data_IF_108681097846
#
_entry.id   IF_108681097846
#
_cell.length_a   1.000
_cell.length_b   1.000
_cell.length_c   1.000
_cell.angle_alpha   90.00
_cell.angle_beta   90.00
_cell.angle_gamma   90.00
#
_symmetry.space_group_name_H-M   'P 1'
#
loop_
_entity.id
_entity.type
_entity.pdbx_description
1 polymer ?
#
# COMPACT_ATOMS: atom_id res chain seq x y z
N UNK A 1 -20.47 18.97 -12.11
CA UNK A 1 -19.36 18.50 -11.63
C UNK A 1 -19.73 17.83 -11.00
N UNK A 2 -18.80 16.59 -11.40
CA UNK A 2 -19.24 15.33 -11.27
C UNK A 2 -18.24 15.08 -9.81
N UNK A 3 -18.44 14.57 -8.65
CA UNK A 3 -17.45 14.18 -7.56
C UNK A 3 -17.53 12.52 -8.40
N UNK A 4 -17.61 11.99 -9.14
CA UNK A 4 -17.04 10.33 -9.49
C UNK A 4 -15.99 10.26 -9.39
N UNK A 5 -15.07 11.40 -10.36
CA UNK A 5 -13.79 11.25 -10.06
C UNK A 5 -12.57 11.36 -9.10
N UNK A 6 -13.36 12.12 -7.69
CA UNK A 6 -12.99 12.38 -6.71
C UNK A 6 -13.25 10.82 -6.07
N UNK A 7 -14.39 10.41 -6.01
CA UNK A 7 -15.29 9.32 -5.22
C UNK A 7 -14.12 8.19 -6.03
N UNK A 8 -14.03 7.94 -6.90
CA UNK A 8 -13.35 6.97 -7.73
C UNK A 8 -11.71 7.40 -7.83
N UNK A 9 -11.43 8.03 -7.21
CA UNK A 9 -9.36 8.17 -7.08
C UNK A 9 -8.67 7.30 -6.01
N UNK A 10 -8.35 6.91 -6.39
CA UNK A 10 -7.39 5.74 -5.68
C UNK A 10 -6.35 6.69 -4.49
N UNK A 11 -5.87 7.70 -5.08
CA UNK A 11 -4.96 8.70 -4.67
C UNK A 11 -5.66 9.26 -3.21
N UNK A 12 -4.86 9.58 -2.51
CA UNK A 12 -4.89 9.82 -1.28
C UNK A 12 -4.20 9.17 -0.01
N UNK A 13 -4.71 9.43 0.93
CA UNK A 13 -4.47 8.19 1.70
C UNK A 13 -5.08 7.19 2.47
N UNK A 14 -4.82 6.40 2.93
CA UNK A 14 -5.38 5.37 3.33
C UNK A 14 -4.82 4.06 4.44
N UNK A 15 -5.93 3.81 5.58
CA UNK A 15 -5.16 2.78 6.41
C UNK A 15 -5.69 1.28 6.03
N UNK A 16 -4.64 0.61 6.21
CA UNK A 16 -4.41 -0.84 6.09
C UNK A 16 -5.08 -1.63 7.02
N UNK A 17 -5.83 -2.26 7.54
CA UNK A 17 -6.28 -3.37 8.70
C UNK A 17 -5.61 -4.35 8.52
N UNK A 18 -5.22 -5.10 9.76
CA UNK A 18 -5.05 -6.82 9.92
C UNK A 18 -5.90 -7.46 10.02
N UNK A 19 -6.43 -8.26 9.08
CA UNK A 19 -7.96 -8.80 8.95
C UNK A 19 -8.04 -9.69 10.25
N UNK A 20 -7.05 -10.40 10.80
CA UNK A 20 -6.95 -11.22 12.18
C UNK A 20 -6.80 -10.41 12.92
N UNK A 21 -5.92 -9.43 13.15
CA UNK A 21 -6.21 -8.99 14.50
C UNK A 21 -6.90 -7.21 14.92
N UNK A 22 -7.50 -7.08 13.60
CA UNK A 22 -8.40 -5.99 13.46
C UNK A 22 -7.81 -4.93 13.80
N UNK A 23 -6.58 -4.63 13.69
CA UNK A 23 -5.59 -3.53 14.18
C UNK A 23 -5.18 -2.77 12.70
N UNK A 24 -5.21 -1.35 13.00
CA UNK A 24 -4.55 -0.75 11.73
C UNK A 24 -3.05 -1.51 11.82
N UNK A 25 -2.45 -1.50 9.88
CA UNK A 25 -1.18 -2.39 10.32
C UNK A 25 -0.42 -0.89 9.51
N UNK A 26 -0.48 -0.04 9.13
CA UNK A 26 -0.41 0.92 8.30
C UNK A 26 -1.24 1.89 7.71
N UNK A 27 -0.58 3.08 7.25
CA UNK A 27 -0.98 4.09 6.67
C UNK A 27 -0.78 4.35 5.39
N UNK A 28 -1.09 4.71 4.35
CA UNK A 28 0.07 4.60 2.93
C UNK A 28 -0.52 5.57 2.47
N UNK A 29 0.37 6.20 1.56
CA UNK A 29 -0.18 7.29 0.33
C UNK A 29 -0.40 6.60 -0.67
N UNK A 30 -1.62 6.72 -1.66
CA UNK A 30 -1.14 6.38 -3.03
C UNK A 30 -1.60 7.48 -4.04
N UNK A 31 -0.19 7.32 -4.64
CA UNK A 31 0.02 8.39 -5.77
C UNK A 31 -0.41 7.92 -7.37
N UNK A 32 -0.73 7.96 -8.43
CA UNK A 32 -0.76 8.28 -9.66
C UNK A 32 0.00 9.21 -10.53
N UNK A 33 0.83 8.47 -11.30
CA UNK A 33 1.63 9.04 -12.07
C UNK A 33 1.95 8.05 -13.71
N UNK A 34 2.04 8.65 -14.37
CA UNK A 34 2.19 7.81 -15.77
C UNK A 34 1.58 6.47 -15.58
N UNK A 35 0.19 6.45 -15.40
CA UNK A 35 -0.12 5.25 -16.05
C UNK A 35 0.11 3.59 -14.55
N UNK A 36 0.72 4.33 -13.60
CA UNK A 36 1.28 3.52 -12.47
C UNK A 36 0.79 4.48 -11.15
N UNK A 37 0.19 3.17 -10.84
CA UNK A 37 -0.14 3.05 -9.13
C UNK A 37 1.03 3.34 -8.19
N UNK A 38 1.64 4.47 -7.72
CA UNK A 38 2.34 4.31 -6.56
C UNK A 38 2.24 4.19 -4.63
N UNK A 39 2.65 3.23 -4.30
CA UNK A 39 2.48 3.34 -2.77
C UNK A 39 3.18 3.77 -1.71
N UNK A 40 3.53 4.53 -1.13
CA UNK A 40 4.61 4.70 0.14
C UNK A 40 4.21 4.36 1.76
N UNK A 41 4.85 4.27 2.44
CA UNK A 41 4.16 4.15 3.80
C UNK A 41 4.46 5.41 4.50
N UNK A 42 3.62 5.76 5.05
CA UNK A 42 3.62 6.78 6.04
C UNK A 42 3.59 6.83 7.53
N UNK A 43 3.08 5.90 8.05
CA UNK A 43 3.35 5.47 9.41
C UNK A 43 2.94 4.40 9.48
N UNK A 44 3.52 3.47 10.58
CA UNK A 44 3.52 1.82 10.81
C UNK A 44 3.97 1.91 12.10
N UNK A 45 3.74 0.53 12.84
CA UNK A 45 4.52 0.74 14.51
C UNK A 45 5.52 0.45 14.26
N UNK A 46 5.55 1.09 15.45
CA UNK A 46 7.47 1.56 15.73
C UNK A 46 8.02 2.06 14.84
N UNK A 47 7.89 3.12 14.11
CA UNK A 47 8.50 3.45 12.86
C UNK A 47 9.53 4.34 13.51
N UNK A 48 10.51 4.12 12.77
CA UNK A 48 11.48 5.78 13.31
C UNK A 48 11.94 5.88 11.92
N UNK A 49 12.28 7.35 11.77
CA UNK A 49 12.62 8.32 10.27
C UNK A 49 13.73 7.49 9.86
N UNK A 50 14.64 7.03 10.24
CA UNK A 50 16.01 6.03 9.06
C UNK A 50 15.46 4.74 9.09
N UNK A 51 14.45 4.31 9.23
CA UNK A 51 14.28 2.74 9.14
C UNK A 51 14.87 2.47 7.21
N UNK A 52 15.35 1.39 7.30
CA UNK A 52 16.08 0.89 5.83
C UNK A 52 15.13 -0.59 5.33
N UNK A 53 14.95 -0.90 4.66
CA UNK A 53 14.91 -1.96 3.98
C UNK A 53 16.23 -3.33 4.48
N UNK A 54 16.19 -3.87 5.81
CA UNK A 54 17.16 -4.73 5.94
C UNK A 54 17.20 -5.94 5.50
N UNK A 55 15.99 -6.35 4.95
CA UNK A 55 15.49 -7.61 5.00
C UNK A 55 14.93 -7.93 3.07
N UNK A 56 15.40 -6.97 2.51
CA UNK A 56 15.53 -6.88 1.13
C UNK A 56 16.49 -7.71 0.16
N UNK A 57 16.68 -9.09 0.65
CA UNK A 57 18.06 -9.59 -0.14
C UNK A 57 17.32 -10.20 -1.13
N UNK A 58 18.63 -10.98 -1.52
CA UNK A 58 17.93 -11.85 -2.95
C UNK A 58 17.49 -11.56 -4.22
N UNK A 59 16.23 -11.46 -4.72
CA UNK A 59 15.24 -10.72 -5.62
C UNK A 59 14.81 -9.68 -5.33
N UNK A 60 14.88 -9.03 -4.13
CA UNK A 60 14.91 -7.72 -3.74
C UNK A 60 16.06 -6.54 -3.30
N UNK A 61 17.10 -7.48 -3.78
CA UNK A 61 18.72 -6.58 -3.65
C UNK A 61 18.82 -5.70 -3.82
N UNK A 62 17.81 -4.53 -4.75
CA UNK A 62 17.75 -3.52 -5.54
C UNK A 62 16.56 -2.46 -4.30
N UNK A 63 16.52 -3.23 -3.41
CA UNK A 63 15.29 -2.56 -2.30
C UNK A 63 15.98 -2.67 -0.89
N UNK A 64 17.42 -3.26 -1.09
CA UNK A 64 17.96 -3.18 0.16
C UNK A 64 18.58 -2.02 0.61
N UNK A 65 18.18 -2.13 1.75
CA UNK A 65 18.83 -0.57 2.79
C UNK A 65 18.07 0.97 2.24
N UNK A 66 16.97 0.46 1.22
CA UNK A 66 16.25 1.44 1.20
C UNK A 66 15.76 2.06 2.28
N UNK A 67 15.24 3.36 2.23
CA UNK A 67 14.38 3.94 2.87
C UNK A 67 12.82 3.76 2.89
N UNK A 68 12.48 3.11 4.43
CA UNK A 68 10.94 2.54 4.77
C UNK A 68 10.07 3.81 4.18
N UNK A 69 10.38 5.00 4.54
CA UNK A 69 9.44 6.04 3.85
C UNK A 69 10.09 6.33 2.86
N UNK A 70 9.37 6.85 1.90
CA UNK A 70 10.10 7.13 0.31
C UNK A 70 10.19 6.82 -0.56
N UNK A 71 10.51 5.31 -0.31
CA UNK A 71 10.21 4.24 -1.28
C UNK A 71 9.52 3.76 -1.95
N UNK A 72 8.74 3.34 -2.91
CA UNK A 72 7.31 3.04 -3.25
C UNK A 72 7.19 1.68 -3.31
N UNK A 73 6.78 0.89 -2.21
CA UNK A 73 6.36 -0.24 -1.98
C UNK A 73 5.61 -0.91 -3.01
N UNK A 74 4.36 -0.32 -3.47
CA UNK A 74 3.58 -0.72 -4.50
C UNK A 74 3.59 -0.27 -5.66
N UNK A 75 3.58 -0.68 -6.68
CA UNK A 75 3.74 -0.28 -8.17
C UNK A 75 3.15 -1.60 -9.03
N UNK A 76 2.13 -0.93 -9.37
CA UNK A 76 1.10 -1.64 -10.07
C UNK A 76 0.50 -0.59 -11.57
N UNK A 77 0.28 -1.06 -12.51
CA UNK A 77 -0.33 -0.54 -13.77
C UNK A 77 -1.54 -0.69 -14.01
N UNK A 78 -2.50 0.41 -14.36
CA UNK A 78 -3.89 0.49 -14.63
C UNK A 78 -4.31 -0.14 -15.65
N UNK A 79 -5.46 -1.32 -15.51
CA UNK A 79 -6.14 -2.36 -17.09
C UNK A 79 -7.02 -0.97 -17.19
N UNK A 80 -7.72 -1.75 -18.29
CA UNK A 80 -8.70 -1.48 -18.84
C UNK A 80 -10.07 -1.35 -18.00
N UNK A 81 -10.39 -2.21 -17.20
CA UNK A 81 -11.45 -2.32 -16.04
C UNK A 81 -11.27 -1.56 -15.14
N UNK A 82 -10.45 -0.32 -15.05
CA UNK A 82 -9.86 0.43 -13.85
C UNK A 82 -9.35 -0.34 -12.63
N UNK A 83 -8.94 -1.72 -12.76
CA UNK A 83 -8.12 -2.34 -11.68
C UNK A 83 -6.79 -1.96 -11.98
N UNK A 84 -5.95 -1.81 -10.87
CA UNK A 84 -4.40 -1.77 -10.88
C UNK A 84 -3.96 -3.04 -10.80
N UNK A 85 -3.09 -3.79 -11.63
CA UNK A 85 -2.32 -4.74 -11.63
C UNK A 85 -1.08 -4.71 -12.44
N UNK A 86 -0.85 -5.53 -12.36
CA UNK A 86 0.87 -6.05 -13.65
C UNK A 86 2.01 -5.46 -12.71
N UNK A 87 2.15 -5.86 -11.58
CA UNK A 87 3.20 -5.17 -11.37
C UNK A 87 3.04 -5.97 -9.57
N UNK A 88 3.52 -5.22 -8.45
CA UNK A 88 3.99 -5.78 -7.14
C UNK A 88 3.43 -5.23 -5.93
N UNK A 89 3.42 -5.36 -4.89
CA UNK A 89 3.58 -5.05 -3.33
C UNK A 89 4.43 -5.73 -2.92
N UNK A 90 5.68 -4.90 -2.29
CA UNK A 90 6.82 -5.36 -1.54
C UNK A 90 6.37 -5.15 -0.05
N UNK A 91 6.39 -6.47 0.64
CA UNK A 91 6.68 -6.51 2.23
C UNK A 91 7.58 -5.99 2.97
N UNK A 92 7.89 -5.03 3.36
CA UNK A 92 9.52 -4.63 3.30
C UNK A 92 9.57 -5.05 4.96
N UNK A 93 8.57 -5.21 5.56
CA UNK A 93 9.26 -5.96 6.64
C UNK A 93 9.44 -7.33 6.81
N UNK A 94 8.66 -8.10 5.74
CA UNK A 94 9.45 -9.57 6.13
C UNK A 94 10.17 -10.16 4.44
N UNK A 95 10.06 -9.04 4.02
CA UNK A 95 11.11 -9.05 2.70
C UNK A 95 10.73 -9.92 1.46
N UNK A 96 9.41 -9.79 1.47
CA UNK A 96 8.51 -10.38 0.21
C UNK A 96 8.11 -9.78 -0.72
N UNK A 97 7.95 -10.06 -1.96
CA UNK A 97 7.43 -9.32 -3.02
C UNK A 97 6.13 -10.55 -3.60
N UNK A 98 5.02 -9.18 -3.77
CA UNK A 98 3.52 -10.21 -4.18
C UNK A 98 3.24 -9.46 -5.29
N UNK A 99 2.85 -10.39 -6.13
CA UNK A 99 1.74 -9.85 -7.45
C UNK A 99 0.48 -9.20 -6.30
N UNK A 100 -0.13 -8.19 -7.27
CA UNK A 100 -1.30 -7.57 -6.43
C UNK A 100 -2.53 -7.08 -7.38
N UNK A 101 -3.45 -6.62 -6.95
CA UNK A 101 -4.22 -5.76 -7.46
C UNK A 101 -5.46 -5.29 -6.76
N UNK A 102 -5.22 -3.69 -7.22
CA UNK A 102 -6.05 -2.85 -6.11
C UNK A 102 -7.13 -1.98 -7.11
N UNK A 103 -8.13 -2.20 -6.34
CA UNK A 103 -9.48 -1.10 -7.03
C UNK A 103 -10.26 -0.47 -6.02
N UNK A 104 -10.78 0.43 -6.13
CA UNK A 104 -11.79 1.07 -5.47
C UNK A 104 -13.26 0.91 -5.45
N UNK A 105 -13.36 0.46 -4.48
CA UNK A 105 -15.52 -0.48 -4.26
C UNK A 105 -15.76 0.21 -3.10
N UNK A 106 -17.12 0.83 -3.27
CA UNK A 106 -17.69 1.85 -1.79
C UNK A 106 -16.93 2.56 -1.34
N UNK A 107 -16.30 2.92 -1.86
CA UNK A 107 -15.44 4.60 -0.99
C UNK A 107 -13.98 3.36 -0.39
N UNK A 108 -14.21 2.18 -0.49
CA UNK A 108 -13.31 1.62 0.00
C UNK A 108 -11.88 0.69 -0.83
N UNK A 109 -10.65 1.05 -0.28
CA UNK A 109 -9.29 0.30 -1.14
C UNK A 109 -9.75 -0.98 -1.01
N UNK A 110 -9.85 -1.67 -2.04
CA UNK A 110 -9.71 -3.11 -2.02
C UNK A 110 -7.79 -3.87 -2.45
N UNK A 111 -7.57 -4.08 -1.61
CA UNK A 111 -6.31 -4.98 -1.97
C UNK A 111 -5.92 -6.34 -2.07
N UNK A 112 -5.77 -7.11 -3.15
CA UNK A 112 -5.85 -8.67 -3.50
C UNK A 112 -4.38 -8.73 -3.59
N UNK A 113 -3.61 -9.63 -3.03
CA UNK A 113 -2.51 -10.22 -2.75
C UNK A 113 -2.61 -11.57 -3.23
N UNK A 114 -1.57 -12.24 -3.64
CA UNK A 114 -1.57 -13.47 -4.61
C UNK A 114 -0.27 -14.23 -4.32
N UNK A 115 -0.84 -15.54 -3.08
CA UNK A 115 0.27 -16.08 -2.88
C UNK A 115 0.40 -17.69 -3.60
N UNK A 116 0.66 -17.67 -4.36
CA UNK A 116 0.86 -18.96 -5.30
C UNK A 116 -0.05 -19.26 -5.81
N UNK A 117 -1.24 -20.45 -5.61
CA UNK A 117 -2.70 -20.48 -5.84
C UNK A 117 -3.74 -19.19 -5.01
N UNK A 118 -3.20 -19.19 -4.09
CA UNK A 118 -3.97 -18.57 -3.29
C UNK A 118 -4.32 -16.82 -2.97
N UNK A 119 -4.70 -16.53 -2.43
CA UNK A 119 -5.21 -15.07 -2.52
C UNK A 119 -5.81 -14.77 -1.51
N UNK A 120 -5.45 -13.20 -1.00
CA UNK A 120 -5.90 -12.79 0.60
C UNK A 120 -6.59 -11.17 -0.06
N UNK A 121 -8.03 -10.80 0.17
CA UNK A 121 -8.67 -9.34 -0.13
C UNK A 121 -8.19 -8.73 1.36
N UNK A 122 -7.71 -7.65 1.22
CA UNK A 122 -7.76 -6.68 2.53
C UNK A 122 -8.65 -5.16 2.12
N UNK A 123 -9.48 -4.73 2.87
CA UNK A 123 -10.45 -3.93 2.78
C UNK A 123 -9.35 -2.36 3.54
N UNK A 124 -9.08 -1.45 2.84
CA UNK A 124 -8.49 -0.70 3.30
C UNK A 124 -9.42 0.81 3.78
N UNK A 125 -9.56 1.59 4.47
CA UNK A 125 -9.65 2.85 4.70
C UNK A 125 -9.80 3.99 4.22
N UNK A 126 -10.28 4.75 3.87
CA UNK A 126 -10.10 5.97 3.38
C UNK A 126 -9.83 7.21 4.63
N UNK A 127 -8.27 7.71 4.63
CA UNK A 127 -7.82 8.62 5.69
C UNK A 127 -7.35 9.45 4.74
N UNK A 128 -6.94 10.64 5.93
CA UNK A 128 -6.13 11.78 5.35
C UNK A 128 -5.07 12.26 6.15
N UNK A 129 -4.08 12.96 5.59
CA UNK A 129 -2.90 13.57 6.15
C UNK A 129 -2.41 13.27 7.26
N UNK A 130 -2.97 14.19 7.76
CA UNK A 130 -2.87 14.67 9.31
C UNK A 130 -3.14 13.35 10.10
N UNK A 131 -4.25 12.76 9.74
CA UNK A 131 -4.71 11.48 10.74
C UNK A 131 -3.51 10.73 10.33
N UNK A 132 -3.14 10.33 9.24
CA UNK A 132 -1.84 9.18 9.16
C UNK A 132 -0.94 9.66 9.22
N UNK A 133 -0.57 10.74 9.56
CA UNK A 133 1.23 10.94 9.63
C UNK A 133 0.90 11.22 11.33
N UNK A 134 0.00 11.64 12.25
CA UNK A 134 -0.14 11.60 13.22
C UNK A 134 -0.77 10.77 14.07
N UNK A 135 -1.09 9.42 13.29
CA UNK A 135 -1.72 8.05 14.09
C UNK A 135 -0.57 7.63 15.00
N UNK A 136 -0.87 7.53 16.45
CA UNK A 136 -0.16 6.10 16.99
C UNK A 136 -0.87 4.83 16.92
N UNK A 137 0.04 4.28 17.15
CA UNK A 137 -0.30 2.74 17.37
C UNK A 137 -0.54 2.08 19.09
N UNK A 138 -1.68 1.17 19.06
CA UNK A 138 -1.84 1.02 20.29
C UNK A 138 -1.70 -0.94 20.24
N UNK A 139 -0.98 -1.21 21.41
CA UNK A 139 -0.62 -2.38 21.26
C UNK A 139 -1.79 -3.09 21.88
#
# INVERSE_FOLDING_TARGET
MTPASAESSIEGYWKSIDEQTIKVSGYWKLEVNDNRLLGYLVNYPDMKPDDICNVCTGKLKEFYEKPIQGTAWINLRKNKDGVWKDGYIIDSGEGKKYKAQIWVEDGNLMMRGYIGFFYRTQTWLRTDQATAEQATFVD
#
